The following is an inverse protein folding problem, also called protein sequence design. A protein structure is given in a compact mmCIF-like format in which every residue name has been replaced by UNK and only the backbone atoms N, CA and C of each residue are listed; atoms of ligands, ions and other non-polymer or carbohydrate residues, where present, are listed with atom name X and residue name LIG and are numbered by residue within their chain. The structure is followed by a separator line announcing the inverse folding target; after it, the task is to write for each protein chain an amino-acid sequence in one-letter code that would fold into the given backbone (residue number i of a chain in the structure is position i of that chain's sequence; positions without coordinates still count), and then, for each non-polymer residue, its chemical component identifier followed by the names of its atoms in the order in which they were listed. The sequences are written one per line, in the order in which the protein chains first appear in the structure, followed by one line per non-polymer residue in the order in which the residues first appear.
data_IF_623526367740
#
_entry.id   IF_623526367740
#
_cell.length_a   1.000
_cell.length_b   1.000
_cell.length_c   1.000
_cell.angle_alpha   90.00
_cell.angle_beta   90.00
_cell.angle_gamma   90.00
#
_symmetry.space_group_name_H-M   'P 1'
#
loop_
_entity.id
_entity.type
_entity.pdbx_description
1 polymer ?
#
# COMPACT_ATOMS: atom_id res chain seq x y z
N UNK A 1 4.06 11.73 -2.25
CA UNK A 1 5.86 11.39 -2.39
C UNK A 1 5.44 10.07 -2.72
N UNK A 2 6.26 9.77 -3.71
CA UNK A 2 6.98 8.51 -4.56
C UNK A 2 7.93 7.54 -4.20
N UNK A 3 7.81 6.19 -4.15
CA UNK A 3 8.68 5.51 -3.98
C UNK A 3 8.82 4.45 -4.73
N UNK A 4 10.02 4.26 -5.08
CA UNK A 4 9.82 3.14 -5.69
C UNK A 4 11.02 1.91 -4.65
N UNK A 5 10.32 0.51 -5.30
CA UNK A 5 11.06 -0.47 -4.12
C UNK A 5 10.46 -1.85 -4.30
N UNK A 6 10.91 -2.93 -3.55
CA UNK A 6 10.28 -4.29 -3.80
C UNK A 6 8.92 -4.09 -2.44
N UNK A 7 7.92 -4.90 -2.44
CA UNK A 7 6.72 -4.73 -1.33
C UNK A 7 7.38 -6.44 -0.95
N UNK A 8 7.59 -6.27 0.32
CA UNK A 8 7.50 -7.16 1.26
C UNK A 8 6.23 -7.60 2.42
N UNK A 9 5.36 -9.19 2.25
CA UNK A 9 4.19 -9.12 3.19
C UNK A 9 4.90 -10.13 3.99
N UNK A 10 5.46 -9.46 5.33
CA UNK A 10 5.72 -10.77 6.22
C UNK A 10 5.37 -10.81 7.59
N UNK A 11 5.22 -11.62 8.31
CA UNK A 11 5.23 -11.86 9.76
C UNK A 11 5.84 -10.54 10.45
N UNK A 12 5.52 -10.27 11.09
CA UNK A 12 6.31 -8.97 11.82
C UNK A 12 5.93 -9.08 13.53
N UNK A 13 6.33 -8.55 14.38
CA UNK A 13 5.90 -8.68 15.94
C UNK A 13 5.62 -10.25 16.77
N UNK A 14 6.17 -11.02 15.77
CA UNK A 14 6.33 -12.28 16.58
C UNK A 14 6.19 -12.48 18.54
N UNK A 15 5.29 -13.30 18.79
CA UNK A 15 4.87 -13.39 19.70
C UNK A 15 4.78 -11.80 20.99
N UNK A 16 3.74 -11.09 20.21
CA UNK A 16 3.16 -9.85 20.93
C UNK A 16 1.85 -9.71 20.44
N UNK A 17 1.21 -9.09 21.14
CA UNK A 17 -0.40 -8.76 21.02
C UNK A 17 -0.82 -8.46 19.48
N UNK A 18 0.56 -7.14 19.08
CA UNK A 18 0.70 -6.68 17.66
C UNK A 18 1.22 -8.18 16.72
N UNK A 19 1.28 -9.16 16.87
CA UNK A 19 1.72 -9.93 15.65
C UNK A 19 0.80 -10.14 14.62
N UNK A 20 1.18 -10.02 13.49
CA UNK A 20 0.19 -10.32 12.36
C UNK A 20 1.34 -10.03 11.04
N UNK A 21 0.77 -10.30 9.65
CA UNK A 21 1.35 -9.84 8.50
C UNK A 21 1.52 -8.72 8.45
N UNK A 22 2.65 -7.86 7.80
CA UNK A 22 2.65 -6.81 7.28
C UNK A 22 3.33 -6.48 6.06
N UNK A 23 2.65 -5.56 5.28
CA UNK A 23 3.40 -4.90 3.92
C UNK A 23 4.49 -3.93 4.62
N UNK A 24 5.80 -3.86 3.84
CA UNK A 24 7.26 -3.42 4.11
C UNK A 24 7.07 -3.15 2.28
N UNK A 25 7.71 -1.74 2.14
CA UNK A 25 8.66 -0.91 1.54
C UNK A 25 9.81 -1.06 1.57
N UNK A 26 10.72 -1.72 0.71
CA UNK A 26 12.28 -1.75 0.67
C UNK A 26 12.65 -0.82 -0.56
N UNK A 27 13.18 0.48 -0.37
CA UNK A 27 13.72 0.85 -1.15
C UNK A 27 15.13 0.85 -1.88
N UNK A 28 15.04 1.45 -2.80
CA UNK A 28 16.82 0.76 -3.62
C UNK A 28 18.47 1.12 -3.10
N UNK A 29 18.13 1.93 -2.02
CA UNK A 29 18.95 2.69 -0.73
C UNK A 29 18.65 1.25 0.66
N UNK A 30 17.73 0.69 0.28
CA UNK A 30 17.58 -0.36 1.77
C UNK A 30 16.99 0.35 2.60
N UNK A 31 16.26 1.34 2.29
CA UNK A 31 15.46 2.58 3.48
C UNK A 31 13.86 1.24 3.60
N UNK A 32 13.50 1.00 4.39
CA UNK A 32 12.49 0.36 4.97
C UNK A 32 11.75 0.79 5.30
N UNK A 33 10.27 1.02 4.78
CA UNK A 33 9.08 1.95 4.90
C UNK A 33 7.94 1.04 5.62
N UNK A 34 6.79 1.38 6.39
CA UNK A 34 5.38 0.29 7.08
C UNK A 34 4.75 0.81 5.96
N UNK A 35 3.94 -0.35 5.69
CA UNK A 35 2.55 0.28 4.52
C UNK A 35 1.48 0.29 4.67
N UNK A 36 0.58 1.55 4.84
CA UNK A 36 -0.97 1.11 5.77
C UNK A 36 -1.57 1.82 4.42
N UNK A 37 -2.93 1.66 4.45
CA UNK A 37 -4.00 2.59 3.99
C UNK A 37 -4.87 3.14 5.39
N UNK A 38 -5.52 3.88 4.76
CA UNK A 38 -6.14 5.57 5.51
C UNK A 38 -7.35 4.04 6.49
N UNK A 39 -8.22 3.66 5.44
CA UNK A 39 -9.72 3.00 6.50
C UNK A 39 -9.06 1.31 6.75
N UNK A 40 -8.21 0.55 7.18
CA UNK A 40 -7.19 -0.47 6.93
C UNK A 40 -6.84 -0.77 8.47
N UNK A 41 -6.99 -1.48 8.74
CA UNK A 41 -5.64 -1.91 10.07
C UNK A 41 -4.35 -2.36 9.21
N UNK A 42 -3.34 -1.93 9.78
CA UNK A 42 -1.86 -2.23 8.94
C UNK A 42 -1.62 -3.71 9.11
N UNK A 43 -2.32 -4.23 9.86
CA UNK A 43 -1.58 -6.14 9.99
C UNK A 43 -2.97 -6.80 9.56
N UNK A 44 -2.51 -7.44 8.40
CA UNK A 44 -3.48 -8.86 7.78
C UNK A 44 -4.03 -8.07 6.69
N UNK A 45 -3.65 -6.83 6.07
CA UNK A 45 -4.41 -6.11 4.91
C UNK A 45 -4.25 -7.03 3.70
N UNK A 46 -5.35 -7.63 2.94
CA UNK A 46 -5.05 -8.81 1.98
C UNK A 46 -4.52 -7.81 0.93
N UNK A 47 -4.79 -6.61 0.60
CA UNK A 47 -4.50 -5.90 -0.42
C UNK A 47 -2.68 -6.34 -0.77
N UNK A 48 -2.24 -6.44 0.24
CA UNK A 48 -0.93 -6.20 -0.09
C UNK A 48 -0.16 -7.52 -0.32
N UNK A 49 -1.41 -8.59 0.14
CA UNK A 49 -0.64 -10.58 -0.07
C UNK A 49 -0.26 -10.47 -1.53
N UNK A 50 -1.15 -10.27 -2.41
CA UNK A 50 -0.72 -10.58 -3.96
C UNK A 50 0.63 -9.80 -4.53
N UNK A 51 0.76 -8.48 -3.66
CA UNK A 51 2.18 -7.84 -3.90
C UNK A 51 3.46 -8.00 -3.39
N UNK A 52 3.68 -9.47 -2.58
CA UNK A 52 4.67 -9.94 -1.90
C UNK A 52 5.75 -10.34 -3.10
N UNK A 53 6.83 -10.00 -3.05
CA UNK A 53 8.04 -9.85 -3.55
C UNK A 53 7.78 -9.13 -4.94
N UNK A 54 6.97 -8.23 -5.56
CA UNK A 54 7.04 -7.45 -6.66
C UNK A 54 7.61 -6.20 -6.65
N UNK A 55 8.19 -5.80 -7.07
CA UNK A 55 8.89 -4.02 -7.51
C UNK A 55 7.76 -3.39 -7.87
N UNK A 56 7.72 -2.27 -7.57
CA UNK A 56 6.48 -1.33 -7.64
C UNK A 56 7.35 0.07 -7.11
N UNK A 57 6.37 1.25 -7.85
CA UNK A 57 6.21 2.72 -7.47
C UNK A 57 5.12 3.03 -6.07
N UNK A 58 5.61 2.98 -5.22
CA UNK A 58 4.17 3.35 -3.78
C UNK A 58 4.28 5.06 -3.51
N UNK A 59 2.92 5.49 -4.01
CA UNK A 59 2.71 6.78 -4.32
C UNK A 59 1.65 6.89 -2.79
N UNK A 60 2.11 7.72 -2.11
CA UNK A 60 1.38 8.40 -0.42
C UNK A 60 1.62 9.22 -0.12
N UNK A 61 2.13 9.17 1.50
CA UNK A 61 2.31 10.24 2.59
C UNK A 61 3.07 9.25 3.34
N UNK A 62 4.36 9.95 3.45
CA UNK A 62 5.28 9.21 4.88
C UNK A 62 5.03 9.81 6.05
N UNK A 63 4.73 9.31 7.00
CA UNK A 63 4.65 9.68 8.46
C UNK A 63 6.14 9.74 9.10
N UNK A 64 6.64 10.56 9.00
CA UNK A 64 8.24 10.62 10.03
C UNK A 64 8.22 10.49 11.47
N UNK A 65 7.33 10.69 12.08
CA UNK A 65 6.74 10.75 13.79
C UNK A 65 6.41 8.48 13.59
N UNK A 66 5.96 8.16 12.81
CA UNK A 66 5.53 6.67 12.97
C UNK A 66 6.60 5.56 12.34
N UNK A 67 6.97 6.27 11.23
CA UNK A 67 7.79 5.49 10.32
C UNK A 67 6.71 4.58 8.79
N UNK A 68 5.73 5.39 9.45
CA UNK A 68 4.44 4.75 8.51
C UNK A 68 4.44 5.11 7.07
N UNK A 69 3.99 5.06 6.03
CA UNK A 69 3.69 5.13 4.88
C UNK A 69 1.90 5.01 4.44
N UNK A 70 1.77 5.94 4.48
CA UNK A 70 0.02 5.73 3.94
C UNK A 70 -0.05 5.89 2.47
N UNK A 71 0.04 4.77 1.79
CA UNK A 71 -0.18 4.04 0.61
C UNK A 71 -1.92 5.06 -0.10
N UNK A 72 -1.52 5.31 -1.26
CA UNK A 72 -2.52 5.96 -2.21
C UNK A 72 -2.79 5.09 -3.37
N UNK A 73 -1.54 5.07 -3.82
CA UNK A 73 -1.88 4.46 -5.33
C UNK A 73 -0.22 3.25 -5.31
N UNK A 74 -0.57 2.02 -5.85
CA UNK A 74 0.57 1.49 -6.11
C UNK A 74 1.06 1.14 -7.96
N UNK A 75 1.35 1.39 -8.74
CA UNK A 75 2.31 1.32 -9.85
C UNK A 75 3.15 -0.22 -9.96
N UNK A 76 2.65 -1.08 -10.76
CA UNK A 76 3.14 -2.12 -10.79
C UNK A 76 4.08 -1.88 -11.73
N UNK A 77 4.89 -3.09 -12.35
CA UNK A 77 6.12 -3.03 -13.53
C UNK A 77 5.27 -2.60 -14.93
N UNK A 78 4.13 -3.81 -15.50
CA UNK A 78 3.22 -3.55 -16.10
C UNK A 78 2.14 -2.19 -16.43
N UNK A 79 2.71 -1.61 -15.60
CA UNK A 79 2.15 0.46 -15.58
C UNK A 79 0.41 -0.31 -15.12
N UNK A 80 -0.25 -1.24 -14.13
CA UNK A 80 -1.11 -1.29 -13.84
C UNK A 80 -1.23 -0.46 -12.15
N UNK A 81 -2.12 0.48 -12.41
CA UNK A 81 -2.47 1.06 -11.39
C UNK A 81 -3.33 1.00 -10.44
N UNK A 82 -3.17 0.54 -9.18
CA UNK A 82 -3.95 -0.06 -7.92
C UNK A 82 -4.10 1.12 -7.33
N UNK A 83 -5.30 1.79 -7.39
CA UNK A 83 -5.63 2.64 -5.92
C UNK A 83 -5.82 1.69 -4.55
N UNK A 84 -5.14 2.31 -3.55
CA UNK A 84 -5.50 1.74 -2.31
C UNK A 84 -6.66 2.30 -1.56
N UNK A 85 -7.61 3.35 -1.94
CA UNK A 85 -8.44 3.84 -1.67
C UNK A 85 -9.87 2.48 -2.54
N UNK A 86 -10.93 1.73 -1.75
CA UNK A 86 -11.49 1.50 -1.75
C UNK A 86 -12.52 1.92 -2.29
N UNK A 87 -12.39 3.28 -3.94
CA UNK A 87 -13.29 3.95 -4.12
C UNK A 87 -14.27 2.63 -4.72
N UNK A 88 -15.02 2.63 -4.08
CA UNK A 88 -16.88 2.00 -4.60
C UNK A 88 -16.84 3.09 -5.86
N UNK A 89 -16.49 2.48 -7.34
CA UNK A 89 -16.78 3.19 -8.53
C UNK A 89 -18.47 3.79 -8.01
N UNK A 90 -18.53 4.94 -7.96
CA UNK A 90 -19.80 5.92 -7.74
C UNK A 90 -19.47 5.97 -9.83
N UNK A 91 -20.07 5.45 -10.36
CA UNK A 91 -20.38 5.34 -12.02
C UNK A 91 -22.05 6.65 -11.61
N UNK A 92 -21.58 7.53 -11.05
CA UNK A 92 -22.82 8.71 -11.62
C UNK A 92 -22.97 9.08 -12.88
N UNK A 93 -24.00 8.79 -13.20
CA UNK A 93 -24.88 8.69 -14.50
C UNK A 93 -24.78 9.87 -14.87
N UNK A 94 -24.38 10.98 -15.32
CA UNK A 94 -24.83 12.27 -16.14
C UNK A 94 -24.13 12.54 -17.21
N UNK A 95 -24.82 12.93 -18.76
CA UNK A 95 -26.07 13.19 -19.01
C UNK A 95 -26.10 13.30 -20.72
N UNK A 96 -27.04 12.52 -21.35
CA UNK A 96 -28.26 12.69 -22.09
C UNK A 96 -29.35 13.28 -22.19
N UNK A 97 -29.35 14.35 -21.64
CA UNK A 97 -30.30 15.21 -21.98
C UNK A 97 -30.38 16.19 -23.54
N UNK A 98 -31.62 15.77 -24.11
CA UNK A 98 -31.68 15.99 -25.33
C UNK A 98 -31.70 15.67 -26.35
#
# INVERSE_FOLDING_TARGET
MTIHGKIEYRMSDSGSKSEGFRAFLTDEEGRIYKLYRADRLPYGDPFFQPLDGMEAEVIGTFEEDTGYFLVETIILDDGSELPANDEEDIENQEEKSI
#
